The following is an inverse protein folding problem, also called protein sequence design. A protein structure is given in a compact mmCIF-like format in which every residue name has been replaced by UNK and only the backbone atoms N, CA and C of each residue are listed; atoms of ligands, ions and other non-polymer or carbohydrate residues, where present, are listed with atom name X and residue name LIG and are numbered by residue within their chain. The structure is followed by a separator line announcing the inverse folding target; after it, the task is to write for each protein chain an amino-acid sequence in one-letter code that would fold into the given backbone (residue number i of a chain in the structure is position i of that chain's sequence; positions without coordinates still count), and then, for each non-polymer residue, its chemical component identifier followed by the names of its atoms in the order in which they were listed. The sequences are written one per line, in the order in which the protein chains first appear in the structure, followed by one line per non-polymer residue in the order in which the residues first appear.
data_IF_931159732931
#
_entry.id   IF_931159732931
#
_cell.length_a   1.000
_cell.length_b   1.000
_cell.length_c   1.000
_cell.angle_alpha   90.00
_cell.angle_beta   90.00
_cell.angle_gamma   90.00
#
_symmetry.space_group_name_H-M   'P 1'
#
loop_
_entity.id
_entity.type
_entity.pdbx_description
1 polymer ?
2 non-polymer ?
3 non-polymer ?
4 non-polymer ?
5 non-polymer ?
6 water ?
#
# COMPACT_ATOMS: atom_id res chain seq x y z
N UNK A 3 -31.94 8.88 -0.33
CA UNK A 3 -30.56 9.07 -0.77
C UNK A 3 -29.62 9.42 0.37
N UNK A 4 -30.09 9.27 1.59
CA UNK A 4 -29.23 9.40 2.77
C UNK A 4 -29.12 8.02 3.39
N UNK A 5 -27.90 7.58 3.65
CA UNK A 5 -27.66 6.26 4.23
C UNK A 5 -27.41 6.41 5.72
N UNK A 6 -28.30 5.88 6.54
CA UNK A 6 -28.19 6.00 7.97
C UNK A 6 -28.02 4.61 8.56
N UNK A 7 -27.90 3.55 7.76
CA UNK A 7 -27.83 2.19 8.29
C UNK A 7 -27.34 1.27 7.19
N UNK A 8 -26.96 0.06 7.56
CA UNK A 8 -26.53 -0.90 6.56
C UNK A 8 -27.66 -1.15 5.58
N UNK A 9 -28.91 -1.21 6.07
CA UNK A 9 -30.00 -1.52 5.14
C UNK A 9 -30.28 -0.36 4.17
N UNK A 10 -30.05 0.86 4.66
CA UNK A 10 -30.28 2.01 3.77
C UNK A 10 -29.37 1.94 2.57
N UNK A 11 -28.18 1.36 2.76
CA UNK A 11 -27.16 1.36 1.69
C UNK A 11 -27.69 0.61 0.48
N UNK A 12 -28.66 -0.29 0.69
CA UNK A 12 -29.11 -1.10 -0.40
C UNK A 12 -30.12 -0.31 -1.24
N UNK A 13 -30.51 0.90 -0.84
CA UNK A 13 -31.61 1.65 -1.44
C UNK A 13 -31.13 2.88 -2.20
N UNK A 14 -29.86 2.94 -2.60
CA UNK A 14 -29.36 4.17 -3.21
C UNK A 14 -29.42 4.14 -4.72
N UNK A 15 -29.96 3.11 -5.33
CA UNK A 15 -30.05 3.13 -6.80
C UNK A 15 -30.91 4.28 -7.26
N UNK A 16 -30.45 5.08 -8.21
CA UNK A 16 -31.14 6.25 -8.70
C UNK A 16 -30.61 7.53 -8.04
N UNK A 17 -29.79 7.45 -6.99
CA UNK A 17 -29.25 8.65 -6.35
C UNK A 17 -27.96 9.14 -7.02
N UNK A 18 -27.98 10.33 -7.60
CA UNK A 18 -26.76 10.96 -8.11
C UNK A 18 -26.01 11.66 -6.99
N UNK A 19 -26.66 11.91 -5.86
CA UNK A 19 -26.01 12.51 -4.69
C UNK A 19 -26.43 11.69 -3.49
N UNK A 20 -25.48 10.96 -2.91
CA UNK A 20 -25.73 10.18 -1.71
C UNK A 20 -25.08 10.81 -0.52
N UNK A 21 -25.78 10.89 0.61
CA UNK A 21 -25.19 11.36 1.85
C UNK A 21 -25.01 10.15 2.74
N UNK A 22 -23.79 9.93 3.20
CA UNK A 22 -23.44 8.80 4.04
C UNK A 22 -23.33 9.37 5.43
N UNK A 23 -24.41 9.14 6.22
CA UNK A 23 -24.40 9.62 7.60
C UNK A 23 -23.51 8.73 8.48
N UNK A 24 -23.25 9.22 9.71
CA UNK A 24 -22.52 8.39 10.69
C UNK A 24 -23.49 7.42 11.37
N UNK A 25 -22.97 6.24 11.69
CA UNK A 25 -23.73 5.18 12.38
C UNK A 25 -22.74 4.06 12.70
N UNK A 26 -23.24 3.08 13.43
CA UNK A 26 -22.47 1.88 13.69
C UNK A 26 -22.90 0.76 12.76
N UNK A 27 -21.90 0.10 12.19
CA UNK A 27 -22.18 -1.14 11.45
C UNK A 27 -22.18 -2.26 12.47
N UNK A 28 -23.31 -2.89 12.76
CA UNK A 28 -23.34 -3.85 13.86
C UNK A 28 -22.57 -5.12 13.53
N UNK A 29 -22.26 -5.88 14.60
CA UNK A 29 -21.65 -7.19 14.43
C UNK A 29 -22.43 -7.98 13.41
N UNK A 30 -21.70 -8.71 12.56
CA UNK A 30 -22.28 -9.60 11.57
C UNK A 30 -22.86 -8.91 10.37
N UNK A 31 -22.57 -7.61 10.18
CA UNK A 31 -23.07 -6.90 9.01
C UNK A 31 -21.92 -6.34 8.22
N UNK A 32 -22.17 -6.05 6.95
CA UNK A 32 -21.20 -5.29 6.16
C UNK A 32 -21.94 -4.11 5.52
N UNK A 33 -21.15 -3.11 5.15
CA UNK A 33 -21.70 -1.92 4.53
C UNK A 33 -21.22 -1.90 3.09
N UNK A 34 -22.17 -2.03 2.18
CA UNK A 34 -21.90 -2.14 0.75
C UNK A 34 -22.62 -1.04 -0.01
N UNK A 35 -21.84 -0.26 -0.75
CA UNK A 35 -22.42 0.81 -1.54
C UNK A 35 -22.12 0.56 -3.02
N UNK A 36 -23.15 0.49 -3.84
CA UNK A 36 -23.04 0.36 -5.28
C UNK A 36 -23.71 1.58 -5.90
N UNK A 37 -23.04 2.73 -5.87
CA UNK A 37 -23.71 3.97 -6.29
C UNK A 37 -23.89 4.00 -7.79
N UNK A 38 -24.84 4.82 -8.22
CA UNK A 38 -25.01 5.11 -9.62
C UNK A 38 -23.72 5.62 -10.29
N UNK A 39 -23.63 5.34 -11.60
CA UNK A 39 -22.47 5.88 -12.34
C UNK A 39 -22.37 7.39 -12.18
N UNK A 40 -21.19 7.91 -11.92
CA UNK A 40 -20.97 9.34 -11.79
C UNK A 40 -21.52 9.95 -10.50
N UNK A 41 -22.03 9.18 -9.55
CA UNK A 41 -22.62 9.79 -8.35
C UNK A 41 -21.56 10.38 -7.45
N UNK A 42 -21.99 11.39 -6.71
CA UNK A 42 -21.20 11.93 -5.62
C UNK A 42 -21.71 11.36 -4.31
N UNK A 43 -20.80 10.80 -3.52
CA UNK A 43 -21.11 10.25 -2.19
C UNK A 43 -20.39 11.10 -1.19
N UNK A 44 -21.15 11.72 -0.30
CA UNK A 44 -20.56 12.67 0.67
C UNK A 44 -20.73 12.13 2.05
N UNK A 45 -19.62 12.00 2.77
CA UNK A 45 -19.74 11.52 4.14
C UNK A 45 -20.11 12.65 5.06
N UNK A 46 -21.06 12.42 5.95
CA UNK A 46 -21.51 13.44 6.89
C UNK A 46 -21.38 12.99 8.33
N UNK A 47 -20.79 11.85 8.60
CA UNK A 47 -20.52 11.43 9.96
C UNK A 47 -19.50 10.28 9.92
N UNK A 48 -19.07 9.84 11.11
CA UNK A 48 -18.15 8.75 11.22
C UNK A 48 -18.88 7.42 11.30
N UNK A 49 -18.29 6.38 10.69
CA UNK A 49 -18.87 5.06 10.69
C UNK A 49 -18.00 4.13 11.52
N UNK A 50 -18.61 3.56 12.57
CA UNK A 50 -17.89 2.74 13.53
C UNK A 50 -18.31 1.30 13.31
N UNK A 51 -17.35 0.37 13.31
CA UNK A 51 -17.66 -1.03 13.05
C UNK A 51 -17.51 -1.80 14.34
N UNK A 52 -18.63 -2.28 14.89
CA UNK A 52 -18.60 -3.07 16.12
C UNK A 52 -17.75 -4.33 15.88
N UNK A 53 -17.17 -4.84 16.99
CA UNK A 53 -16.37 -6.05 16.80
C UNK A 53 -17.20 -7.16 16.17
N UNK A 54 -16.60 -7.80 15.17
CA UNK A 54 -17.33 -8.75 14.31
C UNK A 54 -16.51 -10.00 14.08
N UNK A 55 -17.22 -11.06 13.75
CA UNK A 55 -16.54 -12.33 13.37
C UNK A 55 -16.47 -12.48 11.87
N UNK A 56 -17.03 -11.58 11.08
CA UNK A 56 -17.01 -11.71 9.63
C UNK A 56 -15.61 -11.55 9.05
N UNK A 57 -15.38 -12.20 7.91
CA UNK A 57 -14.24 -11.81 7.11
C UNK A 57 -14.47 -10.44 6.48
N UNK A 58 -13.36 -9.75 6.24
CA UNK A 58 -13.50 -8.53 5.44
C UNK A 58 -13.72 -8.84 3.98
N UNK A 59 -13.99 -7.83 3.16
CA UNK A 59 -14.10 -6.44 3.58
C UNK A 59 -15.37 -6.14 4.36
N UNK A 60 -15.24 -5.25 5.35
CA UNK A 60 -16.41 -4.81 6.12
C UNK A 60 -17.11 -3.64 5.42
N UNK A 61 -16.41 -2.94 4.56
CA UNK A 61 -17.01 -1.86 3.77
C UNK A 61 -16.54 -2.06 2.34
N UNK A 62 -17.47 -2.05 1.41
CA UNK A 62 -17.13 -2.18 0.00
C UNK A 62 -17.85 -1.05 -0.75
N UNK A 63 -17.10 -0.33 -1.59
CA UNK A 63 -17.78 0.61 -2.49
C UNK A 63 -17.30 0.27 -3.88
N UNK A 64 -18.23 0.20 -4.81
CA UNK A 64 -17.93 -0.22 -6.18
C UNK A 64 -18.81 0.57 -7.14
N UNK A 65 -18.21 1.31 -8.02
CA UNK A 65 -19.03 2.10 -8.97
C UNK A 65 -18.02 2.68 -9.98
N UNK A 66 -18.66 3.34 -10.95
CA UNK A 66 -17.93 3.93 -12.06
C UNK A 66 -17.97 5.45 -11.96
N UNK A 67 -16.81 6.09 -11.97
CA UNK A 67 -16.80 7.55 -11.96
C UNK A 67 -17.34 8.15 -10.67
N UNK A 68 -17.15 7.42 -9.56
CA UNK A 68 -17.66 7.89 -8.27
C UNK A 68 -16.83 9.05 -7.76
N UNK A 69 -17.49 10.06 -7.20
CA UNK A 69 -16.83 11.20 -6.56
C UNK A 69 -17.13 11.05 -5.07
N UNK A 70 -16.17 10.59 -4.25
CA UNK A 70 -16.42 10.34 -2.82
C UNK A 70 -15.76 11.49 -2.05
N UNK A 71 -16.56 12.22 -1.33
CA UNK A 71 -16.17 13.42 -0.60
C UNK A 71 -16.24 13.08 0.89
N UNK A 72 -15.07 12.84 1.48
CA UNK A 72 -15.08 12.31 2.86
C UNK A 72 -15.30 13.35 3.91
N UNK A 73 -15.01 14.63 3.63
CA UNK A 73 -15.24 15.71 4.63
C UNK A 73 -14.55 15.35 5.95
N UNK A 74 -13.39 14.69 5.89
CA UNK A 74 -12.55 14.38 7.03
C UNK A 74 -13.17 13.39 8.02
N UNK A 75 -14.22 12.68 7.59
CA UNK A 75 -14.82 11.69 8.47
C UNK A 75 -13.99 10.39 8.51
N UNK A 76 -14.42 9.54 9.47
CA UNK A 76 -13.65 8.38 9.86
C UNK A 76 -14.43 7.11 9.68
N UNK A 77 -13.74 6.08 9.16
CA UNK A 77 -14.19 4.68 9.24
C UNK A 77 -13.37 4.07 10.38
N UNK A 78 -14.03 3.72 11.48
CA UNK A 78 -13.31 3.25 12.69
C UNK A 78 -13.46 1.74 12.79
N UNK A 79 -12.33 1.04 12.59
CA UNK A 79 -12.35 -0.40 12.53
C UNK A 79 -12.22 -1.03 13.90
N UNK A 80 -12.07 -0.25 14.98
CA UNK A 80 -11.99 -0.86 16.29
C UNK A 80 -10.83 -1.89 16.37
N UNK A 81 -9.72 -1.56 15.68
CA UNK A 81 -8.64 -2.60 15.57
C UNK A 81 -8.10 -3.06 16.91
N UNK A 82 -8.02 -2.22 17.95
CA UNK A 82 -7.45 -2.66 19.22
C UNK A 82 -8.27 -3.77 19.87
N UNK A 83 -9.52 -3.93 19.41
CA UNK A 83 -10.29 -5.06 19.98
C UNK A 83 -9.83 -6.39 19.41
N UNK A 84 -9.02 -6.34 18.35
CA UNK A 84 -8.55 -7.56 17.71
C UNK A 84 -7.03 -7.75 17.83
N UNK A 85 -6.26 -6.65 17.82
CA UNK A 85 -4.80 -6.76 17.74
C UNK A 85 -4.25 -7.65 18.84
N UNK A 86 -3.36 -8.56 18.43
CA UNK A 86 -2.74 -9.47 19.41
C UNK A 86 -1.28 -9.75 19.13
N UNK A 87 -0.68 -8.89 18.30
CA UNK A 87 0.72 -9.10 17.99
C UNK A 87 0.90 -10.07 16.83
N UNK A 88 -0.13 -10.71 16.30
CA UNK A 88 0.08 -11.78 15.29
C UNK A 88 -0.50 -11.45 13.96
N UNK A 89 -1.24 -10.35 13.88
CA UNK A 89 -1.76 -9.94 12.55
C UNK A 89 -2.55 -11.02 11.90
N UNK A 90 -2.40 -11.15 10.57
CA UNK A 90 -3.09 -12.20 9.83
C UNK A 90 -2.23 -13.44 9.74
N UNK A 91 -1.14 -13.50 10.48
CA UNK A 91 -0.35 -14.74 10.45
C UNK A 91 -0.84 -15.77 11.39
N UNK A 92 -1.42 -15.40 12.49
CA UNK A 92 -1.96 -16.38 13.45
C UNK A 92 -2.80 -15.63 14.43
N UNK A 93 -3.18 -16.22 15.53
CA UNK A 93 -3.86 -15.58 16.60
C UNK A 93 -5.32 -15.30 16.32
N UNK A 94 -5.81 -14.19 16.83
CA UNK A 94 -7.22 -13.85 16.67
C UNK A 94 -7.55 -13.60 15.23
N UNK A 95 -8.79 -13.85 14.82
CA UNK A 95 -9.25 -13.44 13.51
C UNK A 95 -9.21 -11.94 13.40
N UNK A 96 -8.69 -11.46 12.25
CA UNK A 96 -8.69 -10.05 11.93
C UNK A 96 -9.53 -9.82 10.68
N UNK A 97 -10.68 -9.15 10.72
CA UNK A 97 -11.39 -8.87 9.46
C UNK A 97 -10.51 -8.08 8.54
N UNK A 98 -10.25 -8.57 7.34
CA UNK A 98 -9.35 -7.85 6.42
C UNK A 98 -9.76 -8.20 4.99
N UNK A 99 -9.52 -7.30 4.04
CA UNK A 99 -9.16 -5.92 4.30
C UNK A 99 -10.32 -5.25 5.01
N UNK A 100 -10.11 -4.05 5.56
CA UNK A 100 -11.20 -3.33 6.21
C UNK A 100 -12.13 -2.75 5.14
N UNK A 101 -11.57 -1.90 4.27
CA UNK A 101 -12.30 -1.29 3.19
C UNK A 101 -11.86 -1.91 1.86
N UNK A 102 -12.79 -2.01 0.92
CA UNK A 102 -12.48 -2.39 -0.45
C UNK A 102 -13.06 -1.32 -1.36
N UNK A 103 -12.22 -0.79 -2.26
CA UNK A 103 -12.67 0.23 -3.22
C UNK A 103 -12.44 -0.30 -4.62
N UNK A 104 -13.52 -0.37 -5.41
CA UNK A 104 -13.49 -0.99 -6.73
C UNK A 104 -14.10 -0.02 -7.77
N UNK A 105 -13.69 -0.17 -9.02
CA UNK A 105 -14.31 0.58 -10.12
C UNK A 105 -13.44 1.77 -10.49
N UNK A 106 -14.01 2.98 -10.41
CA UNK A 106 -13.23 4.16 -10.81
C UNK A 106 -13.79 5.41 -10.14
N UNK A 107 -13.05 6.52 -10.25
CA UNK A 107 -13.50 7.79 -9.70
C UNK A 107 -12.38 8.40 -8.86
N UNK A 108 -12.82 9.20 -7.87
CA UNK A 108 -11.93 10.02 -7.07
C UNK A 108 -12.43 9.97 -5.64
N UNK A 109 -11.60 9.57 -4.71
CA UNK A 109 -11.94 9.36 -3.29
C UNK A 109 -11.07 10.32 -2.52
N UNK A 110 -11.66 11.21 -1.74
CA UNK A 110 -10.90 12.24 -1.04
C UNK A 110 -11.21 12.36 0.44
N UNK A 111 -10.17 12.68 1.21
CA UNK A 111 -10.27 13.29 2.53
C UNK A 111 -11.17 12.50 3.48
N UNK A 112 -10.79 11.27 3.71
CA UNK A 112 -11.36 10.55 4.85
C UNK A 112 -10.25 9.77 5.53
N UNK A 113 -10.57 9.25 6.70
CA UNK A 113 -9.60 8.56 7.56
C UNK A 113 -10.09 7.14 7.81
N UNK A 114 -9.18 6.18 7.72
CA UNK A 114 -9.40 4.84 8.24
C UNK A 114 -8.65 4.82 9.57
N UNK A 115 -9.37 4.61 10.65
CA UNK A 115 -8.79 4.59 12.00
C UNK A 115 -8.81 3.19 12.52
N UNK A 116 -7.64 2.71 12.93
CA UNK A 116 -7.52 1.40 13.61
C UNK A 116 -8.20 0.26 12.87
N UNK A 117 -7.69 0.01 11.63
CA UNK A 117 -8.10 -1.20 10.95
C UNK A 117 -7.67 -2.45 11.73
N UNK A 118 -8.45 -3.51 11.71
CA UNK A 118 -8.01 -4.77 12.36
C UNK A 118 -6.68 -5.27 11.78
N UNK A 119 -6.55 -5.22 10.46
CA UNK A 119 -5.26 -5.59 9.83
C UNK A 119 -5.19 -4.78 8.55
N UNK A 120 -5.14 -5.36 7.38
CA UNK A 120 -4.90 -4.56 6.17
C UNK A 120 -6.04 -3.56 5.99
N UNK A 121 -5.70 -2.31 5.71
CA UNK A 121 -6.68 -1.21 5.80
C UNK A 121 -7.50 -1.05 4.55
N UNK A 122 -6.88 -0.68 3.43
CA UNK A 122 -7.64 -0.42 2.20
C UNK A 122 -7.16 -1.30 1.05
N UNK A 123 -8.06 -2.12 0.54
CA UNK A 123 -7.78 -2.91 -0.68
C UNK A 123 -8.33 -2.15 -1.88
N UNK A 124 -7.53 -1.99 -2.90
CA UNK A 124 -7.90 -1.24 -4.08
C UNK A 124 -7.90 -2.11 -5.29
N UNK A 125 -9.03 -2.17 -5.96
CA UNK A 125 -9.14 -2.83 -7.26
C UNK A 125 -10.16 -3.93 -7.22
N UNK A 126 -10.55 -4.47 -8.38
CA UNK A 126 -10.06 -4.00 -9.70
C UNK A 126 -10.73 -2.70 -10.10
N UNK A 127 -10.21 -2.08 -11.15
CA UNK A 127 -10.75 -0.82 -11.68
C UNK A 127 -11.36 -1.02 -13.08
N UNK A 128 -12.22 -0.06 -13.44
CA UNK A 128 -12.78 -0.05 -14.78
C UNK A 128 -12.43 1.25 -15.51
N UNK A 129 -11.64 2.10 -14.89
CA UNK A 129 -11.15 3.35 -15.46
C UNK A 129 -10.22 3.95 -14.42
N UNK A 130 -9.78 5.23 -14.54
CA UNK A 130 -8.82 5.68 -13.52
C UNK A 130 -9.45 5.79 -12.13
N UNK A 131 -8.69 5.39 -11.11
CA UNK A 131 -9.12 5.51 -9.71
C UNK A 131 -8.10 6.30 -8.96
N UNK A 132 -8.51 7.38 -8.32
CA UNK A 132 -7.64 8.23 -7.56
C UNK A 132 -8.04 8.25 -6.11
N UNK A 133 -7.12 8.00 -5.20
CA UNK A 133 -7.31 8.15 -3.77
C UNK A 133 -6.45 9.31 -3.34
N UNK A 134 -7.04 10.33 -2.74
CA UNK A 134 -6.35 11.60 -2.51
C UNK A 134 -6.65 12.12 -1.13
N UNK A 135 -5.62 12.26 -0.31
CA UNK A 135 -5.83 12.89 1.00
C UNK A 135 -6.48 11.95 2.00
N UNK A 136 -6.21 10.66 1.89
CA UNK A 136 -6.74 9.66 2.85
C UNK A 136 -5.67 9.42 3.89
N UNK A 137 -6.14 9.33 5.13
CA UNK A 137 -5.28 8.99 6.25
C UNK A 137 -5.60 7.57 6.73
N UNK A 138 -4.58 6.71 6.82
CA UNK A 138 -4.75 5.43 7.48
C UNK A 138 -4.05 5.61 8.82
N UNK A 139 -4.81 5.87 9.89
CA UNK A 139 -4.23 6.08 11.19
C UNK A 139 -4.34 4.81 12.02
N UNK A 140 -3.32 3.98 11.95
CA UNK A 140 -3.15 2.82 12.79
C UNK A 140 -2.03 3.01 13.80
N UNK A 141 -1.74 4.26 14.15
CA UNK A 141 -0.66 4.53 15.10
C UNK A 141 -0.86 3.82 16.43
N UNK A 142 -2.12 3.69 16.86
CA UNK A 142 -2.37 3.02 18.16
C UNK A 142 -1.83 1.60 18.11
N UNK A 143 -1.69 1.01 16.90
CA UNK A 143 -1.20 -0.36 16.85
C UNK A 143 0.28 -0.48 17.23
N UNK A 144 0.99 0.63 17.38
CA UNK A 144 2.38 0.56 17.84
C UNK A 144 2.42 0.15 19.30
N UNK A 145 1.39 0.44 20.07
CA UNK A 145 1.42 0.17 21.51
C UNK A 145 1.56 -1.31 21.77
N UNK A 146 2.61 -1.66 22.53
CA UNK A 146 2.95 -3.06 22.88
C UNK A 146 3.10 -3.89 21.64
N UNK A 147 3.40 -3.24 20.52
CA UNK A 147 3.62 -3.97 19.26
C UNK A 147 2.44 -4.86 18.92
N UNK A 148 1.21 -4.45 19.27
CA UNK A 148 0.07 -5.35 19.01
C UNK A 148 -0.45 -5.26 17.59
N UNK A 149 -0.41 -4.11 16.92
CA UNK A 149 -0.91 -4.03 15.53
C UNK A 149 0.06 -4.72 14.58
N UNK A 150 -0.46 -5.38 13.56
CA UNK A 150 0.46 -6.07 12.66
C UNK A 150 -0.27 -6.34 11.34
N UNK A 151 0.41 -6.42 10.23
CA UNK A 151 -0.22 -6.58 8.91
C UNK A 151 -1.26 -5.50 8.62
N UNK A 152 -0.95 -4.29 9.13
CA UNK A 152 -1.85 -3.14 8.99
C UNK A 152 -1.51 -2.32 7.76
N UNK A 153 -1.40 -3.00 6.61
CA UNK A 153 -1.05 -2.32 5.37
C UNK A 153 -1.95 -1.12 5.12
N UNK A 154 -1.36 -0.03 4.62
CA UNK A 154 -2.20 1.15 4.31
C UNK A 154 -3.05 0.87 3.08
N UNK A 155 -2.41 0.57 1.96
CA UNK A 155 -3.08 0.33 0.70
C UNK A 155 -2.50 -0.94 0.08
N UNK A 156 -3.36 -1.89 -0.23
CA UNK A 156 -2.95 -3.08 -1.00
C UNK A 156 -3.59 -2.95 -2.37
N UNK A 157 -2.80 -2.89 -3.42
CA UNK A 157 -3.32 -2.56 -4.76
C UNK A 157 -3.13 -3.71 -5.71
N UNK A 158 -4.22 -4.17 -6.28
CA UNK A 158 -4.25 -5.12 -7.40
C UNK A 158 -5.22 -4.52 -8.41
N UNK A 159 -4.63 -3.67 -9.28
CA UNK A 159 -5.50 -2.86 -10.13
C UNK A 159 -4.66 -2.12 -11.18
N UNK A 160 -5.31 -1.74 -12.27
CA UNK A 160 -4.67 -0.86 -13.25
C UNK A 160 -5.08 0.58 -13.04
N UNK A 161 -4.25 1.53 -13.46
CA UNK A 161 -4.71 2.93 -13.59
C UNK A 161 -5.13 3.56 -12.27
N UNK A 162 -4.27 3.42 -11.28
CA UNK A 162 -4.50 3.91 -9.93
C UNK A 162 -3.51 5.01 -9.61
N UNK A 163 -4.00 6.08 -8.97
CA UNK A 163 -3.17 7.10 -8.36
C UNK A 163 -3.53 7.21 -6.87
N UNK A 164 -2.51 7.15 -6.02
CA UNK A 164 -2.70 7.38 -4.58
C UNK A 164 -1.79 8.53 -4.24
N UNK A 165 -2.37 9.63 -3.76
CA UNK A 165 -1.58 10.85 -3.57
C UNK A 165 -2.03 11.58 -2.34
N UNK A 166 -1.09 12.31 -1.73
CA UNK A 166 -1.38 13.19 -0.60
C UNK A 166 -1.96 12.42 0.59
N UNK A 167 -1.64 11.12 0.71
CA UNK A 167 -2.16 10.32 1.81
C UNK A 167 -1.14 10.23 2.93
N UNK A 168 -1.63 9.77 4.07
CA UNK A 168 -0.82 9.62 5.26
C UNK A 168 -1.08 8.22 5.81
N UNK A 169 -0.01 7.46 6.07
CA UNK A 169 -0.18 6.14 6.67
C UNK A 169 0.72 5.99 7.88
N UNK A 170 0.13 5.68 9.01
CA UNK A 170 0.82 5.39 10.27
C UNK A 170 0.45 3.98 10.64
N UNK A 171 1.38 3.04 10.52
CA UNK A 171 0.96 1.66 10.64
C UNK A 171 2.13 0.76 11.02
N UNK A 172 1.95 -0.56 10.78
CA UNK A 172 2.93 -1.55 11.21
C UNK A 172 3.32 -2.48 10.08
N UNK A 173 2.92 -2.19 8.84
CA UNK A 173 3.33 -3.07 7.73
C UNK A 173 3.47 -2.17 6.50
N UNK A 174 3.41 -2.73 5.30
CA UNK A 174 3.66 -1.87 4.13
C UNK A 174 2.78 -0.64 4.13
N UNK A 175 3.38 0.50 3.81
CA UNK A 175 2.60 1.71 3.59
C UNK A 175 1.62 1.50 2.42
N UNK A 176 2.21 1.00 1.32
CA UNK A 176 1.50 0.50 0.15
C UNK A 176 2.20 -0.78 -0.25
N UNK A 177 1.42 -1.76 -0.72
CA UNK A 177 1.93 -2.94 -1.37
C UNK A 177 1.24 -3.04 -2.73
N UNK A 178 2.00 -2.91 -3.79
CA UNK A 178 1.45 -3.00 -5.16
C UNK A 178 1.66 -4.43 -5.60
N UNK A 179 0.57 -5.19 -5.68
CA UNK A 179 0.69 -6.64 -5.91
C UNK A 179 0.42 -7.08 -7.35
N UNK A 180 -0.28 -6.25 -8.14
CA UNK A 180 -0.62 -6.60 -9.51
C UNK A 180 -1.11 -5.33 -10.18
N UNK A 181 -0.84 -5.15 -11.46
CA UNK A 181 -1.43 -4.06 -12.23
C UNK A 181 -0.44 -3.22 -12.96
N UNK A 182 -1.01 -2.45 -13.90
CA UNK A 182 -0.26 -1.52 -14.74
C UNK A 182 -0.68 -0.07 -14.46
N UNK A 183 0.29 0.84 -14.51
CA UNK A 183 0.02 2.27 -14.44
C UNK A 183 -0.52 2.65 -13.06
N UNK A 184 0.41 2.63 -12.11
CA UNK A 184 0.12 2.92 -10.70
C UNK A 184 1.10 3.96 -10.22
N UNK A 185 0.55 5.04 -9.67
CA UNK A 185 1.30 6.17 -9.24
C UNK A 185 1.06 6.39 -7.74
N UNK A 186 2.13 6.48 -6.97
CA UNK A 186 2.07 6.72 -5.51
C UNK A 186 2.88 7.97 -5.29
N UNK A 187 2.23 9.11 -5.05
CA UNK A 187 2.90 10.39 -5.08
C UNK A 187 2.52 11.26 -3.89
N UNK A 188 3.54 11.87 -3.31
CA UNK A 188 3.37 12.88 -2.27
C UNK A 188 2.64 12.34 -1.05
N UNK A 189 2.95 11.10 -0.67
CA UNK A 189 2.42 10.48 0.51
C UNK A 189 3.43 10.48 1.68
N UNK A 190 2.90 10.33 2.91
CA UNK A 190 3.75 10.26 4.10
C UNK A 190 3.49 8.91 4.76
N UNK A 191 4.54 8.14 4.92
CA UNK A 191 4.50 6.80 5.50
C UNK A 191 5.33 6.77 6.77
N UNK A 192 4.77 6.33 7.88
CA UNK A 192 5.60 6.14 9.08
C UNK A 192 5.21 4.89 9.85
N UNK A 193 6.21 4.35 10.58
CA UNK A 193 5.99 3.24 11.49
C UNK A 193 6.02 1.86 10.87
N UNK A 194 5.74 1.76 9.57
CA UNK A 194 5.51 0.46 8.95
C UNK A 194 6.74 -0.12 8.26
N UNK A 195 6.46 -0.79 7.13
CA UNK A 195 7.49 -1.55 6.39
C UNK A 195 7.83 -0.90 5.06
N UNK A 196 7.47 0.36 4.87
CA UNK A 196 7.96 1.12 3.71
C UNK A 196 7.05 0.98 2.49
N UNK A 197 7.58 1.36 1.33
CA UNK A 197 6.81 1.42 0.08
C UNK A 197 7.20 0.22 -0.75
N UNK A 198 6.22 -0.67 -0.98
CA UNK A 198 6.57 -1.98 -1.55
C UNK A 198 5.81 -2.23 -2.88
N UNK A 199 6.54 -2.95 -3.74
CA UNK A 199 5.93 -3.71 -4.83
C UNK A 199 6.03 -5.15 -4.41
N UNK A 200 4.91 -5.84 -4.35
CA UNK A 200 4.85 -7.25 -3.97
C UNK A 200 4.38 -7.45 -2.55
N UNK A 201 4.46 -8.68 -2.05
CA UNK A 201 5.21 -9.74 -2.74
C UNK A 201 4.50 -10.19 -4.00
N UNK A 202 5.31 -10.38 -5.03
CA UNK A 202 4.84 -10.82 -6.33
C UNK A 202 4.64 -12.33 -6.31
N UNK A 203 3.40 -12.73 -6.62
CA UNK A 203 3.02 -14.13 -6.66
C UNK A 203 2.91 -14.63 -8.08
N UNK A 204 2.81 -15.96 -8.22
CA UNK A 204 2.64 -16.54 -9.55
C UNK A 204 1.49 -15.90 -10.29
N UNK A 205 1.74 -15.58 -11.56
CA UNK A 205 0.72 -15.06 -12.46
C UNK A 205 0.53 -13.57 -12.31
N UNK A 206 1.27 -12.88 -11.44
CA UNK A 206 1.01 -11.46 -11.22
C UNK A 206 2.08 -10.62 -11.91
N UNK A 207 1.64 -9.46 -12.42
CA UNK A 207 2.50 -8.61 -13.22
C UNK A 207 2.30 -7.16 -12.81
N UNK A 208 3.37 -6.53 -12.32
CA UNK A 208 3.29 -5.09 -11.97
C UNK A 208 4.12 -4.35 -13.00
N UNK A 209 3.54 -3.24 -13.53
CA UNK A 209 4.29 -2.52 -14.56
C UNK A 209 3.92 -1.04 -14.52
N UNK A 210 4.87 -0.22 -14.96
CA UNK A 210 4.66 1.23 -15.08
C UNK A 210 4.18 1.84 -13.78
N UNK A 211 5.07 1.73 -12.80
CA UNK A 211 4.86 2.27 -11.46
C UNK A 211 5.72 3.51 -11.27
N UNK A 212 5.15 4.55 -10.74
CA UNK A 212 5.85 5.77 -10.39
C UNK A 212 5.68 6.00 -8.87
N UNK A 213 6.79 6.03 -8.17
CA UNK A 213 6.84 6.28 -6.70
C UNK A 213 7.56 7.59 -6.54
N UNK A 214 6.81 8.66 -6.33
CA UNK A 214 7.38 10.03 -6.47
C UNK A 214 7.03 10.92 -5.29
N UNK A 215 8.02 11.61 -4.76
CA UNK A 215 7.69 12.69 -3.80
C UNK A 215 7.23 12.26 -2.43
N UNK A 216 7.46 10.98 -2.05
CA UNK A 216 6.96 10.49 -0.77
C UNK A 216 8.00 10.66 0.33
N UNK A 217 7.46 10.72 1.55
CA UNK A 217 8.31 10.71 2.73
C UNK A 217 8.10 9.41 3.50
N UNK A 218 9.15 8.75 3.90
CA UNK A 218 9.06 7.54 4.73
C UNK A 218 9.94 7.75 5.94
N UNK A 219 9.37 7.52 7.11
CA UNK A 219 10.12 7.67 8.35
C UNK A 219 9.86 6.47 9.26
N UNK A 220 10.80 6.17 10.15
CA UNK A 220 10.61 5.23 11.25
C UNK A 220 9.95 3.94 10.74
N UNK A 221 10.63 3.33 9.76
CA UNK A 221 10.09 2.16 9.06
C UNK A 221 11.10 1.06 8.95
N UNK A 222 10.65 -0.16 8.71
CA UNK A 222 11.60 -1.26 8.65
C UNK A 222 12.40 -1.30 7.35
N UNK A 223 11.77 -0.85 6.25
CA UNK A 223 12.41 -0.77 4.94
C UNK A 223 12.06 0.58 4.33
N UNK A 224 12.89 1.07 3.41
CA UNK A 224 12.55 2.33 2.76
C UNK A 224 11.66 1.99 1.55
N UNK A 225 12.26 1.40 0.54
CA UNK A 225 11.52 0.85 -0.62
C UNK A 225 11.93 -0.59 -0.85
N UNK A 226 10.93 -1.40 -1.24
CA UNK A 226 11.20 -2.77 -1.60
C UNK A 226 10.47 -3.19 -2.88
N UNK A 227 11.16 -4.08 -3.61
CA UNK A 227 10.47 -4.88 -4.62
C UNK A 227 10.72 -6.32 -4.21
N UNK A 228 9.67 -7.00 -3.82
CA UNK A 228 9.77 -8.36 -3.29
C UNK A 228 9.00 -9.31 -4.15
N UNK A 229 9.63 -10.40 -4.55
CA UNK A 229 8.97 -11.45 -5.27
C UNK A 229 9.15 -12.75 -4.54
N UNK A 230 8.03 -13.49 -4.43
CA UNK A 230 8.13 -14.81 -3.83
C UNK A 230 9.13 -15.67 -4.58
N UNK A 231 10.02 -16.33 -3.83
CA UNK A 231 11.03 -17.19 -4.48
C UNK A 231 10.39 -18.16 -5.42
N UNK A 232 9.20 -18.70 -5.09
CA UNK A 232 8.59 -19.74 -5.88
C UNK A 232 7.70 -19.24 -7.02
N UNK A 233 7.56 -17.93 -7.15
CA UNK A 233 6.63 -17.43 -8.18
C UNK A 233 7.09 -17.68 -9.61
N UNK A 234 6.12 -18.02 -10.45
CA UNK A 234 6.44 -18.16 -11.86
C UNK A 234 5.39 -17.39 -12.69
N UNK A 235 5.66 -17.22 -13.97
CA UNK A 235 4.77 -16.46 -14.86
C UNK A 235 4.40 -15.13 -14.25
N UNK A 236 5.39 -14.42 -13.73
CA UNK A 236 5.18 -13.16 -13.01
C UNK A 236 6.23 -12.15 -13.44
N UNK A 237 6.02 -10.87 -13.12
CA UNK A 237 7.05 -9.91 -13.49
C UNK A 237 6.81 -8.59 -12.79
N UNK A 238 7.88 -7.80 -12.72
CA UNK A 238 7.81 -6.36 -12.38
C UNK A 238 8.62 -5.65 -13.46
N UNK A 239 8.01 -4.66 -14.10
CA UNK A 239 8.76 -3.95 -15.16
C UNK A 239 8.39 -2.51 -15.23
N UNK A 240 9.39 -1.67 -15.20
CA UNK A 240 9.09 -0.24 -15.41
C UNK A 240 8.74 0.43 -14.08
N UNK A 241 9.70 0.63 -13.22
CA UNK A 241 9.47 1.25 -11.91
C UNK A 241 10.37 2.46 -11.82
N UNK A 242 9.82 3.60 -11.45
CA UNK A 242 10.63 4.82 -11.31
C UNK A 242 10.42 5.38 -9.91
N UNK A 243 11.53 5.48 -9.17
CA UNK A 243 11.56 6.16 -7.89
C UNK A 243 12.10 7.57 -8.10
N UNK A 244 11.36 8.59 -7.64
CA UNK A 244 11.72 9.97 -7.96
C UNK A 244 11.43 10.82 -6.75
N UNK A 245 12.38 11.53 -6.21
CA UNK A 245 12.12 12.58 -5.19
C UNK A 245 11.56 12.04 -3.89
N UNK A 246 11.97 10.86 -3.43
CA UNK A 246 11.53 10.35 -2.13
C UNK A 246 12.54 10.64 -1.05
N UNK A 247 12.02 11.02 0.12
CA UNK A 247 12.87 11.37 1.24
C UNK A 247 12.58 10.39 2.36
N UNK A 248 13.63 9.63 2.74
CA UNK A 248 13.43 8.48 3.66
C UNK A 248 14.45 8.53 4.77
N UNK A 249 14.05 8.19 5.99
CA UNK A 249 15.00 8.17 7.10
C UNK A 249 14.47 7.25 8.20
N UNK A 250 15.35 6.92 9.15
CA UNK A 250 14.92 6.14 10.28
C UNK A 250 14.58 4.71 9.87
N UNK A 251 15.37 4.16 8.96
CA UNK A 251 15.10 2.80 8.47
C UNK A 251 15.90 1.75 9.23
N UNK A 252 15.18 0.71 9.68
CA UNK A 252 15.79 -0.26 10.57
C UNK A 252 16.47 -1.41 9.84
N UNK A 253 16.00 -1.86 8.68
CA UNK A 253 16.56 -3.08 8.10
C UNK A 253 17.26 -2.84 6.79
N UNK A 254 16.55 -2.39 5.78
CA UNK A 254 17.16 -2.08 4.50
C UNK A 254 16.61 -0.75 3.96
N UNK A 255 17.50 0.13 3.53
CA UNK A 255 17.06 1.31 2.82
C UNK A 255 16.33 0.94 1.50
N UNK A 256 17.00 0.13 0.69
CA UNK A 256 16.43 -0.45 -0.54
C UNK A 256 16.62 -1.96 -0.48
N UNK A 257 15.57 -2.75 -0.67
CA UNK A 257 15.73 -4.21 -0.83
C UNK A 257 14.95 -4.63 -2.06
N UNK A 258 15.70 -5.05 -3.08
CA UNK A 258 15.08 -5.58 -4.30
C UNK A 258 15.42 -7.04 -4.29
N UNK A 259 14.43 -7.94 -4.12
CA UNK A 259 14.74 -9.32 -3.82
C UNK A 259 13.72 -10.29 -4.38
N UNK A 260 14.27 -11.36 -4.95
CA UNK A 260 13.45 -12.46 -5.45
C UNK A 260 13.54 -13.67 -4.54
N UNK A 261 13.84 -13.43 -3.26
CA UNK A 261 13.91 -14.50 -2.25
C UNK A 261 12.75 -14.54 -1.27
N UNK A 262 11.75 -13.70 -1.47
CA UNK A 262 10.72 -13.56 -0.46
C UNK A 262 10.12 -14.90 -0.14
N UNK A 263 9.83 -15.23 1.12
CA UNK A 263 9.84 -14.32 2.28
C UNK A 263 11.18 -14.06 2.91
N UNK A 264 12.27 -14.63 2.47
CA UNK A 264 13.59 -14.26 2.98
C UNK A 264 14.06 -13.01 2.30
N UNK A 265 14.95 -12.27 2.94
CA UNK A 265 15.44 -11.06 2.27
C UNK A 265 16.43 -11.43 1.17
N UNK A 266 17.32 -12.41 1.41
CA UNK A 266 18.30 -12.89 0.46
C UNK A 266 18.40 -14.41 0.46
N UNK A 267 19.12 -15.01 -0.47
CA UNK A 267 19.40 -16.44 -0.57
C UNK A 267 18.58 -17.14 -1.64
N UNK A 268 19.20 -17.92 -2.51
CA UNK A 268 18.57 -18.72 -3.56
C UNK A 268 17.39 -17.96 -4.17
N UNK A 269 17.63 -16.80 -4.71
CA UNK A 269 16.50 -16.07 -5.30
C UNK A 269 15.90 -16.85 -6.47
N UNK A 270 14.59 -16.66 -6.65
CA UNK A 270 13.85 -17.27 -7.74
C UNK A 270 14.13 -16.58 -9.08
N UNK A 271 13.77 -17.31 -10.13
CA UNK A 271 14.03 -16.84 -11.49
C UNK A 271 12.76 -16.64 -12.29
N UNK A 272 11.58 -16.88 -11.67
CA UNK A 272 10.33 -16.85 -12.43
C UNK A 272 9.51 -15.56 -12.32
N UNK A 273 10.08 -14.54 -11.68
CA UNK A 273 9.38 -13.25 -11.55
C UNK A 273 10.31 -12.14 -11.94
N UNK A 274 10.77 -12.13 -13.18
CA UNK A 274 11.81 -11.22 -13.61
C UNK A 274 11.43 -9.75 -13.33
N UNK A 275 12.45 -9.00 -12.88
CA UNK A 275 12.36 -7.58 -12.67
C UNK A 275 13.15 -6.87 -13.77
N UNK A 276 12.55 -5.85 -14.34
CA UNK A 276 13.27 -5.06 -15.34
C UNK A 276 12.97 -3.59 -15.16
N UNK A 277 13.91 -2.80 -15.65
CA UNK A 277 13.71 -1.35 -15.82
C UNK A 277 13.31 -0.67 -14.54
N UNK A 278 14.18 -0.75 -13.53
CA UNK A 278 13.94 -0.12 -12.20
C UNK A 278 14.94 1.03 -12.08
N UNK A 279 14.43 2.25 -11.92
CA UNK A 279 15.27 3.46 -11.95
C UNK A 279 15.03 4.33 -10.73
N UNK A 280 16.07 5.03 -10.27
CA UNK A 280 15.98 6.15 -9.35
C UNK A 280 16.46 7.39 -10.10
N UNK A 281 15.51 8.15 -10.63
CA UNK A 281 15.80 9.28 -11.48
C UNK A 281 14.84 10.43 -11.09
N UNK A 282 15.09 11.55 -11.73
CA UNK A 282 14.26 12.75 -11.43
C UNK A 282 14.85 13.44 -10.21
N UNK A 283 14.01 13.77 -9.23
CA UNK A 283 14.52 14.37 -8.01
C UNK A 283 15.28 13.32 -7.19
N UNK A 284 16.21 13.76 -6.35
CA UNK A 284 17.00 12.90 -5.48
C UNK A 284 16.05 12.08 -4.59
N UNK A 285 16.35 10.77 -4.55
CA UNK A 285 15.81 9.92 -3.50
C UNK A 285 16.92 9.72 -2.49
N UNK A 286 16.73 10.27 -1.30
CA UNK A 286 17.76 10.22 -0.28
C UNK A 286 17.22 9.38 0.86
N UNK A 287 18.05 8.43 1.26
CA UNK A 287 17.62 7.48 2.27
C UNK A 287 18.65 7.43 3.39
N UNK A 288 18.24 7.63 4.64
CA UNK A 288 19.15 7.51 5.76
C UNK A 288 18.71 6.29 6.55
N UNK A 289 19.67 5.41 6.85
CA UNK A 289 19.33 4.16 7.58
C UNK A 289 20.02 4.21 8.92
N UNK A 290 19.46 3.38 9.83
CA UNK A 290 19.96 3.29 11.19
C UNK A 290 21.28 2.55 11.27
N UNK A 291 21.93 2.65 12.45
CA UNK A 291 23.26 2.08 12.56
C UNK A 291 23.36 0.61 12.22
N UNK A 292 22.36 -0.20 12.56
CA UNK A 292 22.43 -1.65 12.32
C UNK A 292 21.83 -2.03 10.99
N UNK A 293 21.33 -1.05 10.25
CA UNK A 293 20.68 -1.36 8.97
C UNK A 293 21.67 -1.54 7.85
N UNK A 294 21.13 -2.06 6.77
CA UNK A 294 21.86 -2.20 5.49
C UNK A 294 21.38 -1.11 4.55
N UNK A 295 22.28 -0.51 3.78
CA UNK A 295 21.82 0.53 2.84
C UNK A 295 21.03 -0.03 1.66
N UNK A 296 21.68 -0.78 0.74
CA UNK A 296 21.03 -1.29 -0.44
C UNK A 296 21.44 -2.75 -0.69
N UNK A 297 20.45 -3.63 -0.86
CA UNK A 297 20.71 -4.98 -1.32
C UNK A 297 19.82 -5.27 -2.54
N UNK A 298 20.44 -5.83 -3.56
CA UNK A 298 19.70 -6.33 -4.71
C UNK A 298 20.01 -7.80 -4.79
N UNK A 299 18.98 -8.64 -4.73
CA UNK A 299 19.15 -10.09 -4.77
C UNK A 299 18.28 -10.66 -5.89
N UNK A 300 18.86 -10.73 -7.09
CA UNK A 300 18.17 -11.15 -8.30
C UNK A 300 18.57 -12.55 -8.71
N UNK A 301 17.57 -13.39 -8.97
CA UNK A 301 17.73 -14.57 -9.79
C UNK A 301 17.48 -14.27 -11.25
N UNK A 302 16.69 -13.24 -11.57
CA UNK A 302 16.36 -12.97 -12.97
C UNK A 302 15.98 -11.48 -13.04
N UNK A 303 16.93 -10.64 -13.46
CA UNK A 303 16.68 -9.22 -13.59
C UNK A 303 17.36 -8.74 -14.87
N UNK A 304 16.76 -7.74 -15.52
CA UNK A 304 17.25 -7.24 -16.79
C UNK A 304 17.09 -5.72 -16.89
N UNK A 305 17.88 -5.17 -17.81
CA UNK A 305 17.79 -3.79 -18.19
C UNK A 305 18.94 -2.94 -17.66
N UNK A 306 18.95 -1.67 -18.10
CA UNK A 306 19.92 -0.68 -17.64
C UNK A 306 19.26 0.16 -16.55
N UNK A 307 19.54 -0.22 -15.32
CA UNK A 307 18.90 0.41 -14.18
C UNK A 307 19.67 1.67 -13.84
N UNK A 308 19.05 2.81 -14.08
CA UNK A 308 19.71 4.11 -13.81
C UNK A 308 19.33 4.52 -12.40
N UNK A 309 20.30 4.39 -11.50
CA UNK A 309 20.09 4.71 -10.10
C UNK A 309 20.80 6.00 -9.74
N UNK A 310 21.04 6.88 -10.74
CA UNK A 310 21.85 8.06 -10.55
C UNK A 310 21.34 8.96 -9.43
N UNK A 311 20.05 9.01 -9.18
CA UNK A 311 19.54 9.97 -8.21
C UNK A 311 19.35 9.37 -6.82
N UNK A 312 19.80 8.13 -6.60
CA UNK A 312 19.73 7.53 -5.28
C UNK A 312 20.94 7.85 -4.43
N UNK A 313 20.72 8.32 -3.21
CA UNK A 313 21.78 8.42 -2.21
C UNK A 313 21.29 7.72 -0.96
N UNK A 314 22.09 6.78 -0.47
CA UNK A 314 21.74 6.09 0.77
C UNK A 314 22.95 6.22 1.70
N UNK A 315 22.73 6.61 2.95
CA UNK A 315 23.78 6.76 3.94
C UNK A 315 23.34 6.10 5.25
N UNK A 316 24.35 5.87 6.08
CA UNK A 316 24.16 5.21 7.36
C UNK A 316 24.39 3.72 7.28
N UNK A 317 24.38 3.08 8.47
CA UNK A 317 24.42 1.63 8.47
C UNK A 317 25.63 1.02 7.79
N UNK A 318 25.42 -0.12 7.13
CA UNK A 318 26.49 -0.84 6.43
C UNK A 318 26.08 -1.13 4.98
N UNK A 319 27.10 -1.40 4.15
CA UNK A 319 26.83 -1.79 2.78
C UNK A 319 26.07 -3.08 2.71
N UNK A 320 25.17 -3.17 1.73
CA UNK A 320 24.57 -4.45 1.39
C UNK A 320 25.37 -5.15 0.29
N UNK A 321 24.63 -5.95 -0.48
CA UNK A 321 25.22 -6.75 -1.55
C UNK A 321 24.39 -6.58 -2.82
N UNK A 322 25.09 -6.58 -3.95
CA UNK A 322 24.44 -6.42 -5.24
C UNK A 322 24.67 -7.68 -6.06
N UNK A 323 23.57 -8.37 -6.34
CA UNK A 323 23.48 -9.51 -7.25
C UNK A 323 22.37 -9.17 -8.25
N UNK A 324 22.76 -8.55 -9.37
CA UNK A 324 21.74 -7.98 -10.27
C UNK A 324 21.46 -8.82 -11.51
N UNK A 325 22.06 -10.03 -11.57
CA UNK A 325 21.79 -10.92 -12.72
C UNK A 325 22.13 -10.16 -14.01
N UNK A 326 21.24 -10.07 -15.01
CA UNK A 326 21.55 -9.47 -16.26
C UNK A 326 21.47 -7.93 -16.22
N UNK A 327 20.88 -7.39 -15.17
CA UNK A 327 20.68 -5.94 -15.10
C UNK A 327 21.99 -5.28 -14.78
N UNK A 328 22.16 -4.07 -15.30
CA UNK A 328 23.37 -3.29 -15.01
C UNK A 328 22.87 -2.08 -14.23
N UNK A 329 23.37 -1.88 -13.01
CA UNK A 329 22.96 -0.76 -12.19
C UNK A 329 24.03 0.32 -12.28
N UNK A 330 23.62 1.51 -12.72
CA UNK A 330 24.47 2.66 -12.93
C UNK A 330 24.18 3.77 -11.94
N UNK A 331 25.28 4.35 -11.44
CA UNK A 331 25.15 5.59 -10.69
C UNK A 331 24.58 5.38 -9.30
N UNK A 332 24.43 6.54 -8.66
CA UNK A 332 23.95 6.61 -7.27
C UNK A 332 25.12 6.63 -6.30
N UNK A 333 24.80 6.78 -5.03
CA UNK A 333 25.75 6.71 -3.94
C UNK A 333 25.14 5.82 -2.85
N UNK A 334 25.73 4.64 -2.68
CA UNK A 334 25.15 3.75 -1.70
C UNK A 334 26.06 2.60 -1.33
N UNK A 335 27.10 2.30 -2.09
CA UNK A 335 27.93 1.15 -1.87
C UNK A 335 28.79 1.26 -0.63
#
# INVERSE_FOLDING_TARGET
ATCTVKSVDDAKDIAGCSAVTLNGFTVPAGNTLVLNPDKGATVTMAGDITFAKTTLDGPLFTIDGTGINFVGADHIFDGNGALYWDGKGTNNGTHKPHPFLKIKGSGTYKKFEVLNSPAQAISVGPTDAHLTLDGITVDDFAGDTKNLGHNTDGFDVSANNVTIQNCIVKNQDDCIAINDGNNIRFENNQCSGGHGISIGSIATGKHVSNVVIKGNTVTRSMYGVRIKAQRTATSASVSGVTYDANTISGIAKYGVLISQSYPDDVGNPGTGAPFSDVNFTGGATTIKVNNAATRVTVECGNCSGNWNWSQLTVTGGKAGTIKSDKAKITGGQYL
#
